data_IF_962795193135
#
_entry.id   IF_962795193135
#
_cell.length_a   1.000
_cell.length_b   1.000
_cell.length_c   1.000
_cell.angle_alpha   90.00
_cell.angle_beta   90.00
_cell.angle_gamma   90.00
#
_symmetry.space_group_name_H-M   'P 1'
#
loop_
_entity.id
_entity.type
_entity.pdbx_description
1 polymer ?
#
# COMPACT_ATOMS: atom_id res chain seq x y z
N UNK A 1 21.60 -10.40 -3.82
CA UNK A 1 21.21 -8.95 -3.84
C UNK A 1 19.63 -8.52 -3.96
N UNK A 2 19.28 -9.14 -3.42
CA UNK A 2 16.94 -9.40 -3.35
C UNK A 2 16.86 -8.24 -3.58
N UNK A 3 17.43 -7.05 -2.81
CA UNK A 3 16.61 -5.51 -2.62
C UNK A 3 16.98 -5.02 -4.19
N UNK A 4 18.39 -4.87 -4.81
CA UNK A 4 18.65 -4.25 -5.94
C UNK A 4 17.69 -5.41 -6.86
N UNK A 5 17.59 -6.37 -6.69
CA UNK A 5 16.59 -7.08 -7.66
C UNK A 5 14.92 -6.76 -7.87
N UNK A 6 15.09 -6.60 -6.59
CA UNK A 6 12.97 -6.42 -6.58
C UNK A 6 13.16 -4.33 -6.85
N UNK A 7 14.16 -3.57 -6.47
CA UNK A 7 13.94 -2.25 -6.69
C UNK A 7 14.15 -2.23 -8.67
N UNK A 8 14.85 -2.98 -9.13
CA UNK A 8 14.93 -3.01 -10.47
C UNK A 8 13.73 -3.44 -11.00
N UNK A 9 13.23 -4.40 -10.78
CA UNK A 9 11.91 -4.73 -11.51
C UNK A 9 10.46 -4.25 -11.20
N UNK A 10 10.61 -3.42 -10.28
CA UNK A 10 9.41 -2.39 -9.51
C UNK A 10 9.83 -0.94 -10.80
N UNK A 11 11.27 -0.72 -10.66
CA UNK A 11 11.48 0.33 -11.72
C UNK A 11 10.94 -0.05 -12.82
N UNK A 12 11.16 -0.61 -13.76
CA UNK A 12 10.69 -1.36 -14.89
C UNK A 12 9.53 -1.69 -15.17
N UNK A 13 8.54 -1.60 -14.11
CA UNK A 13 7.53 -2.16 -14.35
C UNK A 13 7.13 -3.34 -15.22
N UNK A 14 8.16 -3.97 -15.45
CA UNK A 14 8.57 -5.48 -16.25
C UNK A 14 8.29 -6.54 -15.09
N UNK A 15 7.48 -6.56 -14.22
CA UNK A 15 7.05 -7.97 -13.08
C UNK A 15 5.60 -8.36 -13.68
N UNK A 16 5.43 -9.15 -13.51
CA UNK A 16 3.26 -9.99 -13.70
C UNK A 16 2.76 -8.90 -12.66
N UNK A 17 3.62 -8.93 -11.33
CA UNK A 17 2.42 -8.21 -10.09
C UNK A 17 2.76 -6.57 -10.27
N UNK A 18 1.76 -6.18 -9.51
CA UNK A 18 1.70 -4.60 -9.02
C UNK A 18 2.88 -4.23 -7.92
N UNK A 19 3.28 -2.78 -7.98
CA UNK A 19 4.59 -2.50 -7.18
C UNK A 19 4.46 -3.06 -5.83
N UNK A 20 2.88 -2.70 -5.33
CA UNK A 20 2.70 -3.20 -4.05
C UNK A 20 3.08 -5.00 -3.84
N UNK A 21 3.14 -6.01 -4.46
CA UNK A 21 3.29 -7.22 -4.03
C UNK A 21 4.60 -7.23 -4.52
N UNK A 22 5.59 -6.58 -4.83
CA UNK A 22 7.13 -6.31 -4.70
C UNK A 22 7.61 -5.87 -3.65
N UNK A 23 6.98 -5.10 -3.19
CA UNK A 23 7.42 -4.41 -1.97
C UNK A 23 6.73 -5.21 -0.70
N UNK A 24 5.90 -6.26 -0.93
CA UNK A 24 5.40 -7.16 0.43
C UNK A 24 6.16 -8.57 0.03
N UNK A 25 6.84 -9.09 -0.89
CA UNK A 25 8.01 -9.81 -1.43
C UNK A 25 8.69 -9.31 -0.37
N UNK A 26 9.35 -8.15 -0.81
CA UNK A 26 10.68 -7.37 -0.24
C UNK A 26 10.78 -7.29 1.71
N UNK A 27 9.69 -7.23 2.10
CA UNK A 27 8.99 -6.84 3.51
C UNK A 27 9.47 -8.42 3.99
N UNK A 28 8.76 -9.63 3.44
CA UNK A 28 9.23 -11.11 4.07
C UNK A 28 10.56 -11.39 3.85
N UNK A 29 11.80 -10.96 2.84
CA UNK A 29 12.41 -11.22 3.11
C UNK A 29 13.47 -10.20 3.99
N UNK A 30 12.65 -9.36 4.86
CA UNK A 30 13.11 -8.57 5.84
C UNK A 30 14.02 -7.35 5.08
N UNK A 31 13.86 -7.02 3.93
CA UNK A 31 14.36 -5.15 3.35
C UNK A 31 13.10 -4.52 3.71
N UNK A 32 13.93 -3.68 4.35
CA UNK A 32 13.33 -2.39 4.74
C UNK A 32 12.69 -1.28 3.70
N UNK A 33 11.55 -1.39 3.62
CA UNK A 33 11.08 0.08 2.28
C UNK A 33 11.39 1.53 3.30
N UNK A 34 11.88 2.24 2.14
CA UNK A 34 12.30 3.64 2.56
C UNK A 34 11.34 4.35 2.04
N UNK A 35 10.46 5.49 2.84
CA UNK A 35 9.62 6.32 1.51
C UNK A 35 10.68 7.11 1.10
N UNK A 36 10.20 7.81 0.02
CA UNK A 36 10.70 9.00 -0.77
C UNK A 36 11.55 9.87 0.31
N UNK A 37 12.25 10.43 -0.35
CA UNK A 37 13.91 11.89 0.52
C UNK A 37 13.87 12.59 -0.40
N UNK A 38 13.69 13.63 -0.44
CA UNK A 38 14.16 14.88 -0.85
C UNK A 38 15.58 14.87 -1.69
N UNK A 39 16.59 14.68 -0.43
CA UNK A 39 18.11 14.93 -0.97
C UNK A 39 18.25 13.04 -1.34
N UNK A 40 17.65 12.04 -1.29
CA UNK A 40 19.09 10.56 -1.36
C UNK A 40 17.60 9.84 -2.72
N UNK A 41 16.70 10.44 -2.77
CA UNK A 41 15.94 9.26 -3.87
C UNK A 41 15.68 10.06 -5.01
N UNK A 42 16.12 9.02 -6.31
CA UNK A 42 16.36 9.14 -7.27
C UNK A 42 14.88 9.17 -8.10
N UNK A 43 14.72 9.13 -9.41
CA UNK A 43 13.56 8.80 -10.07
C UNK A 43 13.02 7.52 -9.86
N UNK A 44 13.88 6.56 -9.98
CA UNK A 44 14.17 5.27 -9.56
C UNK A 44 14.11 4.44 -8.44
N UNK A 45 13.02 3.61 -8.20
CA UNK A 45 13.59 2.84 -6.88
C UNK A 45 15.12 2.04 -6.72
N UNK A 46 16.05 2.30 -5.31
CA UNK A 46 16.96 2.26 -5.38
C UNK A 46 16.98 0.88 -4.50
N UNK A 47 17.70 -0.04 -4.05
CA UNK A 47 18.03 -1.59 -3.28
C UNK A 47 19.38 -0.92 -3.06
N UNK A 48 19.61 -1.18 -1.41
CA UNK A 48 21.07 -1.16 -1.37
C UNK A 48 21.06 -2.53 0.15
N UNK A 49 21.73 -3.38 -0.43
CA UNK A 49 22.01 -4.66 1.00
C UNK A 49 20.49 -4.98 1.42
N UNK A 50 20.00 -4.53 2.41
CA UNK A 50 18.62 -4.67 3.40
C UNK A 50 17.20 -3.61 3.68
N UNK A 51 17.84 -2.60 2.42
CA UNK A 51 17.11 -1.43 1.94
C UNK A 51 16.26 -1.26 0.91
N UNK A 52 15.01 -0.87 0.44
CA UNK A 52 14.98 -0.14 -0.70
C UNK A 52 14.49 1.06 -0.56
N UNK A 53 14.80 1.87 -1.12
CA UNK A 53 14.75 3.65 -1.20
C UNK A 53 13.47 3.60 -2.52
N UNK A 54 12.54 4.45 -2.21
CA UNK A 54 11.25 3.97 -2.94
C UNK A 54 11.69 5.71 -3.81
N UNK A 55 11.64 5.46 -5.10
CA UNK A 55 11.89 6.83 -5.77
C UNK A 55 10.43 7.70 -5.94
N UNK A 56 11.20 8.35 -6.61
CA UNK A 56 9.73 9.67 -7.02
C UNK A 56 9.07 9.44 -8.04
N UNK A 57 8.99 8.47 -8.65
CA UNK A 57 8.38 7.85 -9.59
C UNK A 57 7.05 6.97 -9.05
N UNK A 58 7.20 6.38 -8.12
CA UNK A 58 6.26 6.10 -6.99
C UNK A 58 4.98 7.09 -6.58
N UNK A 59 5.51 8.54 -6.83
CA UNK A 59 4.34 9.29 -5.96
C UNK A 59 3.56 9.64 -7.40
N UNK A 60 2.14 9.14 -6.93
CA UNK A 60 1.11 9.72 -7.67
C UNK A 60 1.21 11.15 -8.16
N UNK A 61 0.59 11.50 -9.69
CA UNK A 61 0.65 12.95 -9.87
C UNK A 61 1.95 13.51 -9.69
N UNK A 62 2.70 13.51 -9.08
CA UNK A 62 4.13 13.94 -9.55
C UNK A 62 4.88 14.13 -10.89
N UNK A 63 4.94 15.19 -11.46
CA UNK A 63 5.19 15.32 -12.68
C UNK A 63 7.02 15.00 -13.26
N UNK A 64 6.89 14.51 -14.08
CA UNK A 64 8.43 13.89 -14.77
C UNK A 64 9.36 15.33 -14.75
N UNK A 65 8.72 16.61 -15.13
CA UNK A 65 9.23 17.99 -15.05
C UNK A 65 9.77 18.15 -13.71
N UNK A 66 8.89 18.14 -12.53
CA UNK A 66 9.15 18.21 -10.98
C UNK A 66 10.81 17.73 -10.59
N UNK A 67 10.25 16.24 -10.79
CA UNK A 67 11.67 14.82 -10.70
C UNK A 67 12.94 15.97 -11.38
N UNK A 68 12.51 16.17 -12.42
CA UNK A 68 14.09 16.78 -13.34
C UNK A 68 14.59 18.11 -12.39
N UNK A 69 13.63 18.82 -12.40
CA UNK A 69 13.59 19.93 -11.99
C UNK A 69 14.51 19.65 -9.83
N UNK A 70 14.18 18.82 -9.77
CA UNK A 70 14.56 18.32 -8.27
C UNK A 70 16.05 18.15 -8.10
N UNK A 71 16.23 16.87 -9.51
CA UNK A 71 17.15 16.37 -9.34
C UNK A 71 18.36 17.19 -10.22
N UNK A 72 18.38 18.19 -10.90
CA UNK A 72 18.94 19.08 -10.97
C UNK A 72 19.39 20.60 -10.15
N UNK A 73 18.29 20.53 -9.47
CA UNK A 73 19.01 21.35 -8.37
C UNK A 73 19.58 21.06 -7.42
N UNK A 74 19.47 20.08 -6.94
CA UNK A 74 20.23 19.16 -6.17
C UNK A 74 21.88 18.73 -6.26
N UNK A 75 21.75 18.73 -8.03
CA UNK A 75 23.68 18.44 -8.36
C UNK A 75 24.34 19.43 -7.36
N UNK A 76 24.21 20.61 -6.77
CA UNK A 76 24.68 22.00 -6.61
C UNK A 76 25.26 21.69 -5.15
N UNK A 77 23.91 21.21 -4.28
CA UNK A 77 23.91 20.66 -2.88
C UNK A 77 22.58 20.25 -2.62
N UNK A 78 22.68 19.72 -1.22
CA UNK A 78 21.66 18.85 -0.87
C UNK A 78 21.10 20.14 -0.32
N UNK A 79 19.57 19.74 -0.50
CA UNK A 79 19.18 21.03 0.36
C UNK A 79 18.41 20.56 1.95
N UNK A 80 19.06 21.84 2.55
CA UNK A 80 19.01 21.89 3.89
C UNK A 80 17.79 21.99 4.48
N UNK A 81 16.74 22.21 4.16
CA UNK A 81 15.82 22.23 5.14
C UNK A 81 14.56 22.40 3.48
N UNK A 82 12.93 22.38 4.40
CA UNK A 82 11.68 23.00 3.09
C UNK A 82 11.82 24.55 3.11
N UNK A 83 12.45 24.76 3.80
CA UNK A 83 11.97 26.38 2.85
C UNK A 83 13.95 26.67 2.30
N UNK A 84 14.59 26.20 2.16
CA UNK A 84 15.65 25.91 0.86
C UNK A 84 15.37 25.18 0.21
N UNK A 85 14.21 24.58 -0.02
CA UNK A 85 14.05 23.03 -1.15
C UNK A 85 13.10 24.43 -1.91
N UNK A 86 12.03 25.13 -1.02
CA UNK A 86 10.74 25.77 -2.08
C UNK A 86 11.47 27.09 -2.74
N UNK A 87 12.58 27.60 -1.90
CA UNK A 87 13.19 28.82 -2.57
C UNK A 87 13.61 28.61 -3.96
N UNK A 88 14.97 27.01 -3.94
CA UNK A 88 15.45 26.76 -5.11
C UNK A 88 14.58 25.86 -6.35
N UNK A 89 13.71 25.20 -5.76
CA UNK A 89 13.03 24.64 -6.53
C UNK A 89 11.54 25.45 -7.12
N UNK A 90 11.96 25.44 -8.75
CA UNK A 90 10.65 25.92 -9.13
C UNK A 90 9.61 24.94 -9.85
N UNK A 91 9.11 24.77 -9.43
CA UNK A 91 7.47 23.55 -9.15
C UNK A 91 6.30 24.24 -8.52
N UNK A 92 5.42 23.88 -8.86
CA UNK A 92 3.93 24.19 -8.76
C UNK A 92 3.46 23.43 -7.31
N UNK A 93 2.25 24.05 -7.18
CA UNK A 93 1.96 23.60 -5.57
C UNK A 93 1.20 22.14 -5.66
N UNK A 94 0.83 21.64 -6.56
CA UNK A 94 0.66 20.24 -7.00
C UNK A 94 1.86 19.50 -6.67
N UNK A 95 3.09 19.57 -6.85
CA UNK A 95 3.78 18.99 -7.01
C UNK A 95 4.60 18.79 -5.91
N UNK A 96 4.37 20.33 -5.79
CA UNK A 96 4.87 20.35 -3.71
C UNK A 96 4.06 19.53 -3.02
N UNK A 97 2.99 19.56 -2.64
CA UNK A 97 2.39 19.04 -1.83
C UNK A 97 2.09 17.56 -2.29
N UNK A 98 2.37 17.06 -3.41
CA UNK A 98 2.52 15.47 -3.76
C UNK A 98 3.98 14.93 -2.91
N UNK A 99 5.18 15.77 -3.23
CA UNK A 99 6.35 15.38 -2.39
C UNK A 99 5.57 15.70 -0.88
N UNK A 100 5.58 16.34 -0.34
CA UNK A 100 5.07 16.60 1.27
C UNK A 100 4.09 15.58 1.27
N UNK A 101 3.12 15.01 0.73
CA UNK A 101 2.51 13.97 1.24
C UNK A 101 2.85 12.75 1.17
N UNK A 102 4.16 12.24 0.21
CA UNK A 102 4.91 11.66 0.14
C UNK A 102 5.68 11.44 1.10
N UNK A 103 6.05 11.97 2.26
CA UNK A 103 6.91 12.52 3.03
C UNK A 103 8.78 13.16 3.27
N UNK A 104 8.54 13.51 1.85
CA UNK A 104 10.27 13.48 1.30
C UNK A 104 10.80 14.75 2.20
N UNK A 105 10.39 14.98 2.97
CA UNK A 105 10.50 16.22 4.13
C UNK A 105 10.96 15.77 5.40
N UNK A 106 10.47 14.71 5.93
CA UNK A 106 9.73 14.05 7.47
C UNK A 106 11.89 13.91 7.72
N UNK A 107 12.34 13.19 7.08
CA UNK A 107 14.01 13.42 7.92
C UNK A 107 14.65 14.42 7.94
N UNK A 108 13.89 15.41 7.11
CA UNK A 108 14.92 16.70 6.66
C UNK A 108 14.41 17.85 8.20
N UNK A 109 13.54 17.62 8.16
CA UNK A 109 12.51 18.12 9.42
C UNK A 109 11.72 17.20 10.65
N UNK A 110 13.01 17.00 11.28
CA UNK A 110 12.63 15.90 12.14
C UNK A 110 11.52 16.73 13.73
N UNK A 111 11.73 17.56 13.52
CA UNK A 111 11.29 18.30 15.09
C UNK A 111 9.76 18.59 14.32
N UNK A 112 9.49 18.84 13.30
CA UNK A 112 8.18 19.58 12.41
C UNK A 112 7.32 17.94 12.26
N UNK A 113 5.94 18.65 12.81
CA UNK A 113 4.83 17.29 12.16
C UNK A 113 4.52 17.60 10.40
N UNK A 114 3.89 16.16 10.20
CA UNK A 114 3.45 16.65 8.81
C UNK A 114 2.84 17.16 8.48
N UNK A 115 1.71 17.54 9.21
CA UNK A 115 0.74 18.72 9.21
C UNK A 115 1.36 20.05 8.99
N UNK A 116 2.41 19.87 9.78
CA UNK A 116 3.31 21.31 9.46
C UNK A 116 3.65 22.00 8.36
N UNK A 117 4.25 20.66 8.09
CA UNK A 117 4.85 20.77 7.00
C UNK A 117 3.95 21.16 5.84
N UNK A 118 3.09 20.49 5.30
CA UNK A 118 2.06 20.88 4.48
C UNK A 118 1.41 22.23 4.83
N UNK A 119 1.28 22.62 6.09
CA UNK A 119 0.83 23.41 6.05
C UNK A 119 1.37 25.04 5.55
N UNK A 120 3.12 24.56 5.97
CA UNK A 120 3.81 25.83 5.42
C UNK A 120 4.38 25.68 3.58
N UNK A 121 3.90 24.42 3.45
CA UNK A 121 4.18 24.16 1.92
C UNK A 121 3.29 24.98 1.26
N UNK A 122 1.57 24.78 1.56
CA UNK A 122 0.69 25.22 1.00
C UNK A 122 0.35 27.20 1.06
N UNK A 123 0.95 27.57 2.26
CA UNK A 123 1.15 28.71 2.71
C UNK A 123 2.35 29.73 1.71
N UNK A 124 3.10 29.05 1.35
CA UNK A 124 4.49 29.31 0.55
C UNK A 124 4.17 30.04 -0.88
N UNK A 125 2.99 28.99 -1.22
CA UNK A 125 2.53 29.21 -2.77
C UNK A 125 0.97 30.26 -2.70
N UNK A 126 0.77 29.59 -1.73
CA UNK A 126 -0.69 30.68 -1.59
C UNK A 126 -0.26 33.09 -1.03
N UNK A 127 0.83 32.70 -1.04
CA UNK A 127 1.42 34.07 -0.50
C UNK A 127 1.66 34.69 -1.82
N UNK A 128 0.99 35.59 -2.81
CA UNK A 128 1.18 35.84 -3.99
C UNK A 128 2.79 37.22 -4.32
N UNK A 129 3.22 37.61 -3.36
CA UNK A 129 4.09 38.15 -4.21
C UNK A 129 5.69 38.23 -3.16
N UNK A 130 5.04 38.06 -1.68
CA UNK A 130 6.61 37.80 -0.98
C UNK A 130 6.57 36.55 -0.68
N UNK A 131 7.47 35.47 -1.50
CA UNK A 131 7.76 33.76 -1.12
C UNK A 131 8.62 33.71 0.31
N UNK A 132 8.36 34.20 1.41
CA UNK A 132 8.63 34.08 2.09
C UNK A 132 8.51 32.58 3.24
N UNK A 133 9.39 32.05 3.46
CA UNK A 133 9.39 30.69 4.52
C UNK A 133 8.52 31.26 6.14
N UNK A 134 7.69 30.59 5.82
CA UNK A 134 7.32 30.83 7.67
C UNK A 134 7.83 30.29 8.51
N UNK A 135 8.01 31.11 9.82
CA UNK A 135 8.62 30.42 10.69
C UNK A 135 7.12 31.06 12.34
N UNK A 136 5.82 29.74 11.56
CA UNK A 136 5.19 29.49 12.63
C UNK A 136 5.46 28.16 13.55
N UNK A 137 4.79 28.69 14.42
CA UNK A 137 4.70 27.74 15.78
C UNK A 137 3.92 26.63 15.31
N UNK A 138 4.38 25.31 15.89
CA UNK A 138 3.82 24.17 15.67
C UNK A 138 2.43 24.36 16.36
N UNK A 139 1.35 23.94 15.02
CA UNK A 139 -0.03 24.25 15.73
C UNK A 139 -0.70 23.09 15.62
N UNK A 140 -0.23 21.74 15.37
CA UNK A 140 -0.79 20.65 14.79
C UNK A 140 0.04 19.42 15.25
N UNK A 141 -1.26 18.81 15.50
CA UNK A 141 -0.75 17.20 16.46
C UNK A 141 -0.25 16.42 15.43
N UNK A 142 0.28 15.22 15.60
CA UNK A 142 0.87 13.92 14.41
C UNK A 142 -0.53 13.62 13.44
N UNK A 143 -0.40 13.25 12.48
CA UNK A 143 -1.05 12.16 11.77
C UNK A 143 -1.79 10.98 12.91
N UNK A 144 -2.74 10.59 12.89
CA UNK A 144 -3.31 9.22 13.10
C UNK A 144 -2.84 8.33 12.37
N UNK A 145 -3.06 6.64 12.86
CA UNK A 145 -2.51 5.61 12.26
C UNK A 145 -3.82 5.70 10.97
N UNK A 146 -4.85 6.28 10.90
CA UNK A 146 -6.19 6.09 9.88
C UNK A 146 -5.58 7.26 8.82
N UNK A 147 -5.08 8.28 9.42
CA UNK A 147 -5.14 9.49 8.42
C UNK A 147 -3.27 9.43 7.88
N UNK A 148 -2.20 8.80 8.29
CA UNK A 148 -1.46 8.26 7.65
C UNK A 148 -1.49 7.02 6.33
N UNK A 149 -2.40 6.19 6.73
CA UNK A 149 -2.96 5.24 5.67
C UNK A 149 -3.71 5.52 4.77
N UNK A 150 -4.56 6.91 5.07
CA UNK A 150 -5.39 6.82 3.78
C UNK A 150 -4.18 8.12 2.95
N UNK A 151 -3.28 8.73 3.56
CA UNK A 151 -2.94 9.05 2.96
C UNK A 151 -1.84 8.40 2.43
N UNK A 152 -1.04 7.68 2.59
CA UNK A 152 -0.09 6.91 1.84
C UNK A 152 -0.71 5.95 0.44
N UNK A 153 -2.42 5.70 1.05
CA UNK A 153 -2.57 4.93 -0.37
C UNK A 153 -3.60 5.51 -1.26
N UNK A 154 -3.89 7.65 -1.28
CA UNK A 154 -3.86 8.47 -2.16
C UNK A 154 -2.26 9.13 -2.57
N UNK A 155 -1.24 9.07 -2.27
CA UNK A 155 -0.28 9.22 -2.38
C UNK A 155 0.42 8.07 -3.31
N UNK A 156 0.77 6.99 -2.98
CA UNK A 156 1.73 5.78 -3.57
C UNK A 156 0.37 4.84 -4.33
N UNK A 157 -0.99 4.79 -4.23
CA UNK A 157 -2.28 3.83 -4.55
C UNK A 157 -1.73 2.57 -3.99
N UNK A 158 -1.14 2.82 -3.17
CA UNK A 158 -1.25 1.60 -1.56
C UNK A 158 -0.03 1.99 -0.77
N UNK A 159 -0.92 1.32 0.67
CA UNK A 159 -0.01 1.28 1.97
C UNK A 159 1.41 0.69 1.79
N UNK A 160 2.50 1.78 2.65
CA UNK A 160 3.90 1.59 2.75
C UNK A 160 3.97 1.52 4.09
N UNK A 161 3.34 1.87 5.13
CA UNK A 161 3.85 1.67 6.23
C UNK A 161 3.30 0.66 6.91
N UNK A 162 2.49 -0.29 7.12
CA UNK A 162 1.94 -1.55 7.39
C UNK A 162 1.28 -2.38 6.63
N UNK A 163 1.23 -3.28 6.86
CA UNK A 163 0.07 -4.62 5.33
C UNK A 163 -1.30 -4.04 5.91
N UNK A 164 -2.11 -3.84 5.17
CA UNK A 164 -3.75 -3.24 4.76
C UNK A 164 -4.48 -4.38 5.69
N UNK A 165 -3.87 -5.53 5.95
CA UNK A 165 -4.83 -6.22 7.10
C UNK A 165 -4.98 -6.37 8.29
N UNK A 166 -3.78 -5.66 8.65
CA UNK A 166 -3.38 -5.66 10.29
C UNK A 166 -4.27 -4.73 10.83
N UNK A 167 -5.26 -4.26 10.09
CA UNK A 167 -6.49 -3.07 11.02
C UNK A 167 -7.42 -4.16 11.10
N UNK A 168 -7.67 -5.30 10.44
CA UNK A 168 -8.54 -6.22 10.34
C UNK A 168 -8.69 -6.97 11.35
N UNK A 169 -7.55 -7.83 11.48
CA UNK A 169 -7.05 -8.95 12.18
C UNK A 169 -7.65 -8.83 13.88
N UNK A 170 -8.05 -7.54 14.36
CA UNK A 170 -8.77 -7.48 15.69
C UNK A 170 -9.54 -8.23 15.81
N UNK A 171 -10.21 -7.80 14.51
CA UNK A 171 -12.11 -8.17 14.55
C UNK A 171 -11.87 -9.88 13.96
N UNK A 172 -11.23 -10.47 13.99
CA UNK A 172 -11.09 -12.39 12.82
C UNK A 172 -11.21 -12.61 14.05
N UNK A 173 -11.71 -13.85 14.27
CA UNK A 173 -11.78 -14.99 14.92
C UNK A 173 -10.36 -15.39 14.54
N UNK A 174 -10.08 -16.56 15.94
CA UNK A 174 -8.66 -17.48 16.14
C UNK A 174 -8.79 -18.32 14.87
N UNK A 175 -10.21 -19.00 14.41
CA UNK A 175 -10.54 -19.86 13.28
C UNK A 175 -9.84 -19.32 11.95
N UNK A 176 -9.52 -18.09 11.96
CA UNK A 176 -8.58 -17.72 10.27
C UNK A 176 -7.22 -18.07 10.33
N UNK A 177 -6.97 -19.03 9.34
CA UNK A 177 -5.53 -19.48 8.46
C UNK A 177 -5.03 -18.27 8.22
N UNK A 178 -3.43 -18.78 8.17
CA UNK A 178 -2.46 -18.35 7.78
C UNK A 178 -2.17 -18.76 6.64
N UNK A 179 -1.98 -18.08 5.51
CA UNK A 179 -1.27 -18.49 4.19
C UNK A 179 0.17 -18.91 4.32
N UNK A 180 0.89 -19.04 4.91
CA UNK A 180 2.30 -19.80 5.25
C UNK A 180 1.89 -20.98 5.72
N UNK A 181 0.46 -21.42 6.35
CA UNK A 181 0.58 -22.33 7.25
C UNK A 181 -0.22 -23.47 6.36
N UNK A 182 -1.21 -23.23 5.19
CA UNK A 182 -2.18 -23.79 4.18
C UNK A 182 -1.90 -25.59 4.30
N UNK A 183 -0.41 -25.64 3.84
CA UNK A 183 -0.16 -26.93 3.49
C UNK A 183 0.11 -27.98 4.86
N UNK A 184 -0.36 -27.58 5.87
CA UNK A 184 -1.06 -28.11 7.03
C UNK A 184 -2.40 -28.71 6.83
N UNK A 185 -3.28 -27.90 6.22
CA UNK A 185 -4.48 -28.13 6.48
C UNK A 185 -5.37 -28.82 4.73
N UNK A 186 -4.59 -29.66 3.61
CA UNK A 186 -4.66 -30.43 2.67
C UNK A 186 -6.07 -31.45 2.91
N UNK A 187 -7.02 -31.04 2.05
CA UNK A 187 -8.15 -32.00 1.76
C UNK A 187 -8.83 -31.22 3.03
N UNK A 188 -8.48 -30.44 3.83
CA UNK A 188 -9.66 -29.34 4.82
C UNK A 188 -10.11 -28.36 4.19
N UNK A 189 -11.37 -28.10 4.57
CA UNK A 189 -11.94 -26.48 4.28
C UNK A 189 -11.58 -26.01 5.32
N UNK A 190 -10.82 -24.53 5.25
CA UNK A 190 -10.41 -23.21 5.82
C UNK A 190 -10.65 -21.99 5.49
N UNK A 191 -11.03 -21.21 6.43
CA UNK A 191 -11.39 -20.00 6.45
C UNK A 191 -9.73 -19.19 6.55
N UNK A 192 -9.47 -18.38 5.32
CA UNK A 192 -8.43 -17.18 5.01
C UNK A 192 -8.89 -15.76 4.96
N UNK A 193 -8.11 -14.82 5.49
CA UNK A 193 -8.14 -13.49 4.77
C UNK A 193 -7.12 -13.20 3.32
N UNK A 194 -7.74 -12.31 2.77
CA UNK A 194 -6.33 -11.83 1.79
C UNK A 194 -7.00 -10.75 1.17
N UNK A 195 -5.81 -10.07 0.41
CA UNK A 195 -5.46 -8.85 -0.70
C UNK A 195 -5.46 -9.67 -2.13
N UNK A 196 -6.75 -9.34 -2.86
CA UNK A 196 -6.91 -9.94 -4.16
C UNK A 196 -5.35 -9.32 -5.26
N UNK A 197 -4.17 -10.15 -5.28
CA UNK A 197 -3.14 -9.05 -5.92
C UNK A 197 -3.03 -9.65 -7.67
N UNK A 198 -3.47 -10.71 -8.09
CA UNK A 198 -3.98 -10.74 -9.95
C UNK A 198 -4.73 -11.93 -9.56
N UNK A 199 -5.03 -11.58 -11.40
CA UNK A 199 -6.48 -12.58 -11.70
C UNK A 199 -6.40 -12.57 -13.13
N UNK A 200 -6.51 -14.06 -13.10
CA UNK A 200 -6.65 -14.60 -14.48
C UNK A 200 -8.12 -15.80 -14.80
N UNK A 201 -8.42 -14.91 -15.43
CA UNK A 201 -9.79 -15.60 -16.06
C UNK A 201 -9.74 -16.75 -17.38
N UNK A 202 -10.10 -18.17 -17.17
CA UNK A 202 -9.65 -18.77 -18.38
C UNK A 202 -10.72 -19.95 -18.57
N UNK A 203 -10.99 -20.87 -19.06
CA UNK A 203 -12.27 -22.02 -18.97
C UNK A 203 -11.64 -23.07 -18.69
N UNK A 204 -13.01 -23.53 -17.87
CA UNK A 204 -12.80 -25.76 -17.87
C UNK A 204 -12.48 -26.29 -19.35
N UNK A 205 -12.32 -27.10 -19.18
CA UNK A 205 -12.41 -28.02 -20.27
C UNK A 205 -13.78 -28.27 -21.07
N UNK A 206 -15.05 -28.04 -20.49
CA UNK A 206 -16.03 -28.02 -20.79
C UNK A 206 -16.48 -26.50 -21.00
N UNK A 207 -15.75 -25.43 -21.63
CA UNK A 207 -15.68 -24.14 -22.18
C UNK A 207 -16.43 -23.33 -21.28
N UNK A 208 -16.44 -23.79 -20.22
CA UNK A 208 -16.96 -22.73 -18.77
C UNK A 208 -16.17 -21.93 -18.22
N UNK A 209 -16.94 -20.28 -17.57
CA UNK A 209 -15.57 -19.71 -17.14
C UNK A 209 -14.94 -19.94 -15.60
N UNK A 210 -13.95 -20.12 -15.31
CA UNK A 210 -13.14 -19.71 -14.06
C UNK A 210 -11.96 -18.91 -13.82
N UNK A 211 -11.92 -18.69 -12.61
CA UNK A 211 -10.87 -17.51 -12.27
C UNK A 211 -9.36 -17.69 -11.31
N UNK A 212 -8.67 -17.84 -11.49
CA UNK A 212 -7.72 -18.37 -10.93
C UNK A 212 -7.03 -16.57 -10.40
N UNK A 213 -6.99 -16.70 -8.59
CA UNK A 213 -6.81 -15.66 -7.77
C UNK A 213 -6.11 -15.62 -7.20
N UNK A 214 -4.49 -14.64 -7.22
CA UNK A 214 -3.52 -15.13 -5.65
C UNK A 214 -4.07 -13.65 -4.97
N UNK A 215 -3.73 -14.49 -3.48
CA UNK A 215 -4.05 -13.73 -2.59
C UNK A 215 -2.90 -13.51 -2.16
N UNK A 216 -3.15 -12.81 -0.99
CA UNK A 216 -2.07 -12.31 -0.27
C UNK A 216 -2.32 -12.36 1.18
N UNK A 217 -1.90 -12.85 2.42
CA UNK A 217 -2.39 -12.13 3.77
C UNK A 217 -0.62 -11.66 3.99
N UNK A 218 -0.68 -11.05 5.65
CA UNK A 218 0.67 -10.60 5.73
C UNK A 218 1.64 -11.66 6.54
N UNK A 219 1.39 -12.91 5.85
CA UNK A 219 2.70 -13.92 5.76
C UNK A 219 2.93 -14.42 4.57
N UNK A 220 2.24 -14.38 3.50
CA UNK A 220 2.50 -14.79 2.27
C UNK A 220 1.40 -14.92 1.15
N UNK A 221 1.80 -15.26 -0.02
CA UNK A 221 0.78 -15.41 -1.32
C UNK A 221 0.31 -16.59 -1.32
N UNK A 222 -0.75 -16.86 -1.73
CA UNK A 222 -1.59 -18.17 -1.72
C UNK A 222 -2.37 -18.10 -2.86
N UNK A 223 -2.71 -19.13 -3.85
CA UNK A 223 -3.34 -19.07 -4.61
C UNK A 223 -4.85 -19.72 -4.53
N UNK A 224 -5.53 -19.35 -5.07
CA UNK A 224 -7.00 -19.90 -5.15
C UNK A 224 -8.09 -19.84 -6.40
N UNK A 225 -8.46 -21.02 -6.80
CA UNK A 225 -9.23 -21.30 -7.73
C UNK A 225 -10.99 -20.79 -7.54
N UNK A 226 -11.64 -20.70 -8.51
CA UNK A 226 -12.89 -20.41 -8.39
C UNK A 226 -13.12 -20.94 -9.69
N UNK A 227 -14.01 -22.36 -9.20
CA UNK A 227 -15.10 -23.28 -10.48
C UNK A 227 -16.25 -22.25 -10.89
N UNK A 228 -16.51 -22.90 -12.16
CA UNK A 228 -17.87 -22.22 -13.08
C UNK A 228 -18.91 -21.71 -11.57
N UNK A 229 -19.30 -22.37 -10.63
CA UNK A 229 -20.48 -22.18 -9.85
C UNK A 229 -20.16 -21.18 -9.00
N UNK A 230 -18.97 -21.04 -8.59
CA UNK A 230 -17.96 -20.15 -7.35
C UNK A 230 -17.80 -18.87 -8.47
N UNK A 231 -17.29 -18.90 -9.48
CA UNK A 231 -17.28 -17.69 -10.49
C UNK A 231 -18.36 -17.17 -10.61
N UNK A 232 -19.32 -17.87 -11.02
CA UNK A 232 -21.05 -17.03 -11.48
C UNK A 232 -21.40 -16.51 -10.17
N UNK A 233 -21.10 -16.96 -8.93
CA UNK A 233 -21.47 -16.22 -7.77
C UNK A 233 -20.92 -15.57 -7.66
N UNK A 234 -19.72 -15.25 -7.41
CA UNK A 234 -18.45 -14.26 -6.65
C UNK A 234 -17.61 -13.59 -7.50
N UNK A 235 -17.68 -14.01 -8.64
CA UNK A 235 -16.12 -13.17 -9.75
C UNK A 235 -16.57 -11.45 -9.84
N UNK A 236 -17.86 -11.10 -10.02
CA UNK A 236 -18.28 -10.06 -10.03
C UNK A 236 -17.45 -8.58 -8.27
N UNK A 237 -17.41 -9.78 -7.55
CA UNK A 237 -16.98 -8.89 -5.99
C UNK A 237 -15.79 -8.95 -6.19
N UNK A 238 -14.64 -9.59 -6.93
CA UNK A 238 -13.59 -9.12 -6.93
C UNK A 238 -13.08 -7.82 -8.15
N UNK A 239 -14.15 -7.26 -9.10
CA UNK A 239 -14.29 -5.89 -9.59
C UNK A 239 -13.96 -4.96 -8.62
N UNK A 240 -14.61 -4.92 -7.41
CA UNK A 240 -15.06 -3.88 -6.64
C UNK A 240 -14.67 -3.64 -5.15
N UNK A 241 -14.16 -4.63 -4.71
CA UNK A 241 -13.45 -5.00 -3.81
C UNK A 241 -11.81 -5.46 -3.61
N UNK A 242 -11.15 -5.39 -2.75
CA UNK A 242 -9.66 -6.00 -2.53
C UNK A 242 -9.43 -6.81 -1.21
N UNK A 243 -10.22 -6.48 -0.48
CA UNK A 243 -9.78 -7.22 1.06
C UNK A 243 -11.01 -8.05 0.77
N UNK A 244 -10.30 -9.35 1.27
CA UNK A 244 -11.31 -10.65 1.28
C UNK A 244 -11.24 -11.66 1.91
N UNK A 245 -12.62 -11.86 2.40
CA UNK A 245 -12.95 -13.41 3.54
C UNK A 245 -13.26 -14.38 2.85
N UNK A 246 -11.85 -15.51 2.64
CA UNK A 246 -11.89 -16.96 1.59
C UNK A 246 -12.32 -18.07 2.51
N UNK A 247 -13.48 -18.53 2.52
CA UNK A 247 -13.92 -19.85 2.72
C UNK A 247 -13.57 -20.94 1.44
N UNK A 248 -12.15 -21.85 1.94
CA UNK A 248 -12.11 -22.95 0.59
C UNK A 248 -11.91 -23.98 0.97
N UNK A 249 -11.68 -24.99 -0.09
CA UNK A 249 -10.69 -26.36 0.54
C UNK A 249 -9.68 -26.38 -0.08
N UNK A 250 -8.31 -26.79 0.84
CA UNK A 250 -7.34 -27.10 0.47
C UNK A 250 -7.02 -28.20 -0.32
N UNK A 251 -6.38 -27.73 -1.64
CA UNK A 251 -5.74 -29.31 -2.35
C UNK A 251 -4.54 -29.45 -2.99
N UNK A 252 -4.04 -29.97 -3.12
CA UNK A 252 -2.65 -30.03 -3.37
C UNK A 252 -2.22 -30.99 -4.66
N UNK A 253 -1.76 -30.52 -5.28
CA UNK A 253 -1.26 -30.90 -7.11
C UNK A 253 -0.05 -30.83 -7.40
N UNK A 254 0.90 -31.72 -7.52
CA UNK A 254 2.07 -32.24 -7.69
C UNK A 254 3.10 -31.16 -6.65
N UNK A 255 2.49 -31.29 -4.93
CA UNK A 255 3.56 -30.49 -4.22
C UNK A 255 3.08 -28.93 -4.17
N UNK A 256 2.34 -28.18 -5.21
CA UNK A 256 1.45 -27.04 -5.10
C UNK A 256 0.33 -27.16 -4.26
N UNK A 257 0.26 -26.14 -3.13
CA UNK A 257 -1.25 -26.10 -2.66
C UNK A 257 -2.03 -24.84 -2.84
N UNK A 258 -3.33 -25.05 -3.70
CA UNK A 258 -4.45 -24.64 -3.96
C UNK A 258 -5.27 -24.54 -2.75
N UNK A 259 -6.27 -23.30 -2.68
CA UNK A 259 -7.76 -22.93 -2.04
C UNK A 259 -8.89 -23.12 -3.41
N UNK A 260 -9.92 -24.50 -3.43
CA UNK A 260 -11.04 -24.23 -4.26
C UNK A 260 -11.71 -23.57 -3.24
N UNK A 261 -11.82 -21.90 -4.02
CA UNK A 261 -12.99 -21.12 -3.25
C UNK A 261 -14.57 -21.49 -3.21
N UNK A 262 -15.16 -21.57 -2.11
CA UNK A 262 -16.51 -22.39 -1.61
C UNK A 262 -17.17 -21.19 -1.24
N UNK A 263 -16.99 -20.26 -0.64
CA UNK A 263 -16.68 -18.93 -0.19
C UNK A 263 -16.39 -17.33 -0.13
N UNK A 264 -16.80 -15.95 -0.85
CA UNK A 264 -16.00 -15.52 -0.88
C UNK A 264 -16.68 -14.52 -0.25
N UNK A 265 -16.50 -13.31 0.60
CA UNK A 265 -16.86 -12.37 1.09
C UNK A 265 -15.93 -10.66 1.29
N UNK A 266 -16.67 -9.75 1.13
CA UNK A 266 -16.01 -8.64 1.46
C UNK A 266 -15.58 -8.38 2.76
N UNK A 267 -14.54 -8.33 3.36
CA UNK A 267 -13.78 -8.41 4.62
C UNK A 267 -14.30 -6.98 5.16
N UNK A 268 -13.87 -5.64 3.97
CA UNK A 268 -14.36 -4.53 4.28
C UNK A 268 -16.30 -4.52 4.77
N UNK A 269 -17.01 -4.68 4.10
CA UNK A 269 -18.72 -4.98 4.58
C UNK A 269 -18.59 -5.95 5.22
N UNK A 270 -18.33 -6.74 5.81
CA UNK A 270 -18.58 -7.66 6.77
C UNK A 270 -17.86 -6.89 8.42
N UNK A 271 -16.66 -5.74 8.07
CA UNK A 271 -16.11 -5.11 9.23
C UNK A 271 -16.98 -4.13 9.67
N UNK A 272 -17.26 -3.28 8.82
CA UNK A 272 -18.44 -2.25 8.89
C UNK A 272 -19.64 -2.93 9.76
N UNK A 273 -20.39 -3.93 9.58
CA UNK A 273 -21.34 -4.21 9.58
C UNK A 273 -21.14 -4.67 11.62
N UNK A 274 -20.11 -5.45 11.49
CA UNK A 274 -19.86 -5.55 13.01
C UNK A 274 -19.39 -4.48 13.88
N UNK A 275 -18.78 -3.77 13.42
CA UNK A 275 -19.01 -2.14 14.30
C UNK A 275 -20.03 -1.51 13.79
N UNK A 276 -21.22 -1.54 13.09
CA UNK A 276 -22.14 -0.84 13.49
C UNK A 276 -23.37 -1.65 14.37
N UNK A 277 -23.21 -3.03 14.27
CA UNK A 277 -24.05 -3.88 15.25
C UNK A 277 -22.97 -3.40 17.12
N UNK A 278 -22.36 -3.36 16.76
CA UNK A 278 -21.27 -2.90 18.31
C UNK A 278 -22.16 -1.36 18.81
N UNK A 279 -21.79 -0.53 18.01
CA UNK A 279 -22.14 1.04 18.34
C UNK A 279 -23.41 0.66 18.68
N UNK A 280 -24.56 0.18 18.01
CA UNK A 280 -25.86 0.22 18.88
C UNK A 280 -26.40 -0.63 20.16
N UNK A 281 -25.52 -1.71 20.18
CA UNK A 281 -25.01 -2.12 21.76
C UNK A 281 -24.44 -1.41 22.57
N UNK A 282 -23.57 -0.60 22.65
CA UNK A 282 -23.15 -0.01 23.42
C UNK A 282 -23.69 1.51 23.61
N UNK A 283 -24.98 1.91 22.90
CA UNK A 283 -25.91 2.54 23.15
C UNK A 283 -26.75 2.24 24.02
N UNK A 284 -27.31 1.21 24.08
CA UNK A 284 -28.81 0.30 24.18
C UNK A 284 -28.29 0.04 25.69
N UNK A 285 -26.82 -0.04 25.95
CA UNK A 285 -26.29 -0.32 27.89
C UNK A 285 -26.15 0.94 28.22
N UNK A 286 -26.07 2.16 28.03
CA UNK A 286 -25.81 3.01 28.55
C UNK A 286 -26.81 4.31 28.45
N UNK A 287 -28.24 3.91 28.45
CA UNK A 287 -29.42 3.91 28.83
C UNK A 287 -30.15 3.39 29.77
#
# INVERSE_FOLDING_TARGET
FPAEFLAAVITNQGGFYNPYAYLSEARRFCIRIMPPHINRSFREYRGQKDRIRMGFMAICNLQAKAINTILNERKSDDFASLADFLARVDIDLSDAMALTNAGCFAELEPEITHKDIAFRTAHFYLQNENREPLTVPILTGNLSRQEKRELEIDTFGFPISEHPLLNYLPYLGTHIKKAKDIHLYKGKTIALVGIAITRKITATRNRQPMEFVTFEDETDLYECVMFPEAYETFGDLLNWETLFLIQGKVEETYSVYTVTIEKLISLTQMIKKIKATNTVLTESLSQ
#
